data_IF_755380657344
#
_entry.id   IF_755380657344
#
_cell.length_a   1.000
_cell.length_b   1.000
_cell.length_c   1.000
_cell.angle_alpha   90.00
_cell.angle_beta   90.00
_cell.angle_gamma   90.00
#
_symmetry.space_group_name_H-M   'P 1'
#
loop_
_entity.id
_entity.type
_entity.pdbx_description
1 polymer ?
#
# COMPACT_ATOMS: atom_id res chain seq x y z
N UNK A 1 23.95 9.51 -25.28
CA UNK A 1 22.92 8.17 -24.27
C UNK A 1 22.32 8.77 -23.30
N UNK A 2 21.78 9.01 -22.88
CA UNK A 2 21.05 9.24 -21.97
C UNK A 2 20.98 7.59 -20.35
N UNK A 3 21.40 7.41 -19.80
CA UNK A 3 20.93 6.74 -19.25
C UNK A 3 20.56 7.32 -18.28
N UNK A 4 19.09 6.60 -18.29
CA UNK A 4 18.08 7.24 -17.12
C UNK A 4 18.31 6.09 -15.66
N UNK A 5 17.61 6.11 -14.34
CA UNK A 5 17.82 5.13 -13.41
C UNK A 5 16.83 5.56 -12.29
N UNK A 6 15.98 4.33 -11.82
CA UNK A 6 15.00 4.26 -10.61
C UNK A 6 15.70 4.72 -9.53
N UNK A 7 15.04 5.40 -8.35
CA UNK A 7 15.15 5.21 -7.10
C UNK A 7 13.75 5.17 -6.45
N UNK A 8 13.57 3.94 -5.38
CA UNK A 8 12.54 3.86 -4.44
C UNK A 8 13.24 4.52 -3.43
N UNK A 9 11.85 5.47 -3.33
CA UNK A 9 11.36 6.10 -1.86
C UNK A 9 11.24 4.61 -1.37
N UNK A 10 10.88 4.83 0.35
CA UNK A 10 11.13 3.17 0.49
C UNK A 10 9.81 2.91 1.43
N UNK A 11 8.69 3.59 1.53
CA UNK A 11 7.79 3.34 1.94
C UNK A 11 6.43 2.55 1.59
N UNK A 12 6.73 1.12 0.92
CA UNK A 12 5.94 0.75 0.20
C UNK A 12 4.66 -0.32 1.71
N UNK A 13 3.24 0.17 1.55
CA UNK A 13 3.00 -0.44 2.42
C UNK A 13 2.45 -2.20 1.99
N UNK A 14 1.99 -3.02 2.93
CA UNK A 14 1.55 -4.33 2.41
C UNK A 14 0.92 -4.37 0.71
N UNK A 15 1.30 -4.92 0.05
CA UNK A 15 0.57 -4.46 -1.26
C UNK A 15 0.51 -6.08 -1.62
N UNK A 16 0.32 -7.08 -1.01
CA UNK A 16 0.14 -8.51 -0.75
C UNK A 16 -1.21 -8.99 -1.19
N UNK A 17 -1.85 -8.27 -1.01
CA UNK A 17 -3.31 -8.41 -1.65
C UNK A 17 -3.59 -7.73 -2.37
N UNK A 18 -2.96 -6.91 -2.87
CA UNK A 18 -3.51 -5.75 -4.14
C UNK A 18 -3.51 -6.34 -5.78
N UNK A 19 -4.51 -6.80 -6.64
CA UNK A 19 -4.64 -7.19 -7.62
C UNK A 19 -3.67 -5.80 -8.40
N UNK A 20 -3.51 -6.53 -9.26
CA UNK A 20 -2.79 -5.23 -10.34
C UNK A 20 -4.09 -5.72 -11.51
N UNK A 21 -4.22 -4.27 -12.31
CA UNK A 21 -4.72 -4.14 -13.64
C UNK A 21 -4.35 -4.71 -14.93
N UNK A 22 -2.57 -4.76 -14.48
CA UNK A 22 -2.13 -5.25 -15.92
C UNK A 22 -1.29 -6.33 -14.99
N UNK A 23 -1.23 -7.90 -16.31
CA UNK A 23 -0.45 -8.81 -16.13
C UNK A 23 1.31 -8.51 -16.32
N UNK A 24 2.34 -8.00 -15.41
CA UNK A 24 3.41 -7.24 -15.96
C UNK A 24 4.21 -9.24 -15.35
N UNK A 25 5.00 -9.04 -16.36
CA UNK A 25 6.00 -10.71 -16.46
C UNK A 25 4.84 -11.81 -15.66
N UNK A 26 3.46 -11.80 -15.81
CA UNK A 26 2.97 -12.83 -15.35
C UNK A 26 2.17 -12.79 -14.29
N UNK A 27 2.80 -11.56 -13.07
CA UNK A 27 2.07 -11.79 -12.11
C UNK A 27 0.24 -10.97 -12.04
N UNK A 28 -0.16 -11.63 -11.28
CA UNK A 28 -1.70 -10.25 -10.95
C UNK A 28 -1.18 -9.75 -10.05
N UNK A 29 -0.44 -10.21 -8.67
CA UNK A 29 -0.34 -9.66 -7.43
C UNK A 29 0.62 -8.35 -7.49
N UNK A 30 0.58 -7.36 -7.09
CA UNK A 30 1.37 -6.12 -6.73
C UNK A 30 2.81 -6.18 -5.97
N UNK A 31 2.50 -7.26 -5.14
CA UNK A 31 3.64 -7.46 -3.92
C UNK A 31 4.86 -8.28 -5.40
N UNK A 32 4.31 -9.25 -5.60
CA UNK A 32 5.10 -10.40 -6.59
C UNK A 32 5.60 -9.31 -7.91
N UNK A 33 4.71 -8.52 -8.60
CA UNK A 33 5.25 -7.46 -9.47
C UNK A 33 6.15 -6.99 -9.36
N UNK A 34 5.98 -6.40 -8.04
CA UNK A 34 7.15 -5.20 -7.70
C UNK A 34 8.92 -5.62 -7.71
N UNK A 35 8.93 -6.94 -6.77
CA UNK A 35 9.70 -7.35 -6.29
C UNK A 35 10.28 -8.22 -7.76
N UNK A 36 9.75 -8.58 -8.89
CA UNK A 36 10.36 -8.98 -10.42
C UNK A 36 10.53 -7.64 -11.01
N UNK A 37 9.81 -6.03 -11.10
CA UNK A 37 10.44 -5.21 -11.78
C UNK A 37 12.16 -4.82 -10.89
N UNK A 38 11.77 -5.17 -9.67
CA UNK A 38 13.08 -4.28 -9.01
C UNK A 38 14.04 -5.34 -9.32
N UNK A 39 13.93 -6.79 -9.51
CA UNK A 39 15.28 -7.50 -9.98
C UNK A 39 15.41 -7.32 -10.83
N UNK A 40 14.78 -6.45 -12.27
CA UNK A 40 14.99 -6.67 -14.03
C UNK A 40 16.17 -5.05 -13.93
N UNK A 41 15.58 -4.44 -13.14
CA UNK A 41 16.02 -2.98 -12.42
C UNK A 41 17.70 -3.72 -12.56
N UNK A 42 17.36 -4.07 -11.26
CA UNK A 42 18.99 -4.21 -10.76
C UNK A 42 19.88 -4.89 -11.79
N UNK A 43 19.03 -5.69 -11.82
CA UNK A 43 20.13 -6.87 -13.20
C UNK A 43 20.59 -6.25 -14.47
N UNK A 44 19.84 -5.07 -14.83
CA UNK A 44 20.25 -4.01 -16.01
C UNK A 44 20.97 -3.10 -15.38
N UNK A 45 21.21 -3.21 -13.86
CA UNK A 45 21.77 -1.58 -13.64
C UNK A 45 21.36 -0.51 -13.36
N UNK A 46 20.29 -0.53 -13.88
CA UNK A 46 18.96 0.81 -13.91
C UNK A 46 18.10 1.05 -12.51
N UNK A 47 18.34 -0.08 -11.37
CA UNK A 47 17.99 0.43 -9.40
C UNK A 47 19.21 0.66 -8.87
N UNK A 48 18.88 1.89 -8.27
CA UNK A 48 19.60 2.68 -7.42
C UNK A 48 19.01 2.12 -6.25
N UNK A 49 18.93 1.17 -5.99
CA UNK A 49 18.15 0.86 -4.46
C UNK A 49 19.49 0.56 -2.96
N UNK A 50 19.07 2.06 -1.95
CA UNK A 50 19.84 1.51 -0.59
C UNK A 50 19.22 1.18 0.48
N UNK A 51 20.00 0.14 0.92
CA UNK A 51 19.14 0.17 2.04
C UNK A 51 19.70 1.05 3.27
N UNK A 52 18.85 1.59 4.18
CA UNK A 52 18.50 1.97 5.34
C UNK A 52 19.04 3.74 4.74
N UNK A 53 17.58 3.93 3.59
CA UNK A 53 17.94 5.32 2.92
C UNK A 53 17.19 6.24 4.26
N UNK A 54 17.42 6.72 4.82
CA UNK A 54 16.90 8.19 5.07
C UNK A 54 16.20 9.40 5.15
N UNK A 55 16.78 9.79 4.19
CA UNK A 55 16.64 11.33 2.89
C UNK A 55 17.23 10.91 1.94
N UNK A 56 15.89 12.21 1.15
CA UNK A 56 16.52 12.25 -0.29
C UNK A 56 16.27 13.97 -0.49
N UNK A 57 17.27 14.52 -0.98
CA UNK A 57 17.49 15.88 -1.32
C UNK A 57 17.85 15.78 -2.62
N UNK A 58 17.03 16.85 -3.04
CA UNK A 58 17.39 17.44 -4.30
C UNK A 58 17.72 18.71 -4.22
N UNK A 59 19.19 19.07 -5.04
CA UNK A 59 19.27 20.15 -5.12
C UNK A 59 19.77 20.69 -6.32
N UNK A 60 19.65 21.85 -6.71
CA UNK A 60 19.71 22.09 -8.86
C UNK A 60 19.75 21.00 -9.43
N UNK A 61 21.26 20.28 -9.54
CA UNK A 61 21.25 19.20 -10.82
C UNK A 61 21.96 18.62 -10.07
N UNK A 62 21.41 17.91 -8.87
CA UNK A 62 22.34 16.99 -7.76
C UNK A 62 21.30 16.28 -6.86
N UNK A 63 21.24 15.25 -6.88
CA UNK A 63 20.68 13.92 -5.77
C UNK A 63 21.46 13.81 -5.06
N UNK A 64 21.29 13.48 -3.33
CA UNK A 64 22.25 13.27 -2.35
C UNK A 64 20.87 12.64 -1.35
N UNK A 65 21.65 11.40 -1.77
CA UNK A 65 21.25 10.42 -0.45
C UNK A 65 21.68 10.53 0.93
N UNK A 66 21.24 10.61 2.07
CA UNK A 66 21.66 10.24 3.12
C UNK A 66 21.60 9.21 3.90
N UNK A 67 21.96 8.15 4.80
CA UNK A 67 21.99 6.99 5.67
C UNK A 67 22.18 7.18 6.73
N UNK A 68 21.33 6.10 7.28
CA UNK A 68 21.45 6.05 8.74
C UNK A 68 22.60 6.09 9.60
N UNK A 69 23.47 5.78 8.84
CA UNK A 69 25.38 5.52 9.12
C UNK A 69 26.16 6.58 8.98
N UNK A 70 25.16 7.83 8.91
CA UNK A 70 25.61 9.13 8.28
C UNK A 70 26.84 9.27 7.02
N UNK A 71 26.51 8.03 6.29
CA UNK A 71 27.36 8.47 4.71
C UNK A 71 26.32 9.05 3.94
N UNK A 72 26.78 9.51 2.67
CA UNK A 72 26.16 10.22 2.35
C UNK A 72 26.43 9.93 0.56
N UNK A 73 25.82 9.74 -0.38
CA UNK A 73 25.87 9.92 -1.50
C UNK A 73 25.53 10.80 -2.66
N UNK A 74 26.25 11.46 -3.50
CA UNK A 74 25.94 12.40 -4.28
C UNK A 74 25.71 12.21 -5.49
N UNK A 75 25.17 12.13 -6.68
CA UNK A 75 24.95 11.86 -7.87
C UNK A 75 24.89 13.47 -8.81
N UNK A 76 25.26 13.39 -10.00
CA UNK A 76 25.02 14.43 -10.86
C UNK A 76 23.33 14.10 -11.93
N UNK A 77 22.62 14.94 -11.98
CA UNK A 77 21.59 14.48 -13.29
C UNK A 77 21.35 15.55 -14.21
N UNK A 78 21.19 15.19 -15.42
CA UNK A 78 20.26 16.33 -16.50
C UNK A 78 18.73 16.85 -16.19
N UNK A 79 18.08 15.38 -15.95
CA UNK A 79 16.65 15.25 -15.94
C UNK A 79 15.99 14.32 -14.70
N UNK A 80 15.13 15.05 -13.74
CA UNK A 80 15.07 13.77 -12.91
C UNK A 80 13.17 14.29 -12.52
N UNK A 81 12.53 13.05 -12.95
CA UNK A 81 11.37 12.99 -12.68
C UNK A 81 10.84 12.19 -11.70
N UNK A 82 10.07 13.05 -10.35
CA UNK A 82 9.48 12.56 -9.19
C UNK A 82 7.86 11.89 -9.27
N UNK A 83 7.83 10.90 -9.04
CA UNK A 83 6.53 10.12 -9.10
C UNK A 83 5.56 10.19 -7.48
N UNK A 84 6.87 10.09 -7.05
CA UNK A 84 5.84 10.45 -5.15
C UNK A 84 6.96 11.39 -4.29
N UNK A 85 6.58 12.26 -4.37
CA UNK A 85 6.96 13.72 -2.94
C UNK A 85 7.65 13.37 -1.85
N UNK A 86 6.96 12.41 -1.48
CA UNK A 86 7.02 11.36 0.08
C UNK A 86 8.66 11.17 0.55
N UNK A 87 8.53 12.26 1.78
CA UNK A 87 10.27 11.77 2.31
C UNK A 87 11.03 12.58 1.17
N UNK A 88 10.85 13.37 -0.11
CA UNK A 88 12.01 14.02 -1.04
C UNK A 88 12.13 15.66 -0.64
N UNK A 89 12.93 15.96 -0.25
CA UNK A 89 13.15 17.44 0.30
C UNK A 89 13.76 17.65 -1.19
N UNK A 90 12.63 19.05 -1.83
CA UNK A 90 13.53 19.32 -3.16
C UNK A 90 13.23 21.03 -3.10
N UNK A 91 14.24 21.42 -3.94
CA UNK A 91 14.44 23.06 -3.64
C UNK A 91 12.96 23.47 -4.89
N UNK A 92 12.38 22.88 -5.43
CA UNK A 92 10.86 23.53 -6.05
C UNK A 92 10.10 24.08 -5.14
N UNK A 93 9.36 25.14 -5.84
CA UNK A 93 8.66 26.17 -5.27
C UNK A 93 7.34 25.51 -4.85
N UNK A 94 6.84 25.11 -3.74
CA UNK A 94 5.82 24.82 -3.71
C UNK A 94 3.88 26.18 -3.75
N UNK A 95 4.05 25.40 -4.61
CA UNK A 95 2.69 26.64 -5.36
C UNK A 95 1.27 26.27 -4.52
N UNK A 96 0.91 24.75 -4.22
CA UNK A 96 -0.20 24.48 -3.20
C UNK A 96 0.70 23.56 -1.99
N UNK A 97 0.51 24.39 -0.63
CA UNK A 97 0.59 23.09 0.03
C UNK A 97 -1.23 22.81 0.67
N UNK A 98 -1.07 21.49 0.45
CA UNK A 98 -2.00 20.35 0.60
C UNK A 98 -1.64 19.56 1.71
N UNK A 99 -2.45 19.39 3.06
CA UNK A 99 -1.94 18.78 4.31
C UNK A 99 -2.22 17.58 4.30
N UNK A 100 -1.13 16.77 4.07
CA UNK A 100 -0.72 15.15 4.23
C UNK A 100 -1.74 14.61 4.74
N UNK A 101 -2.11 13.35 3.72
CA UNK A 101 -2.65 12.28 4.03
C UNK A 101 -2.32 10.95 4.19
N UNK A 102 -2.89 10.67 5.26
CA UNK A 102 -2.15 9.12 5.61
C UNK A 102 -2.89 8.32 5.90
N UNK A 103 -2.04 7.19 4.06
CA UNK A 103 -2.92 5.96 4.03
C UNK A 103 -2.57 4.69 5.19
N UNK A 104 -3.83 4.33 5.85
CA UNK A 104 -3.37 3.42 7.07
C UNK A 104 -4.06 1.77 6.78
N UNK A 105 -3.17 0.63 6.96
CA UNK A 105 -3.09 -0.35 6.77
C UNK A 105 -3.48 -1.61 8.12
N UNK A 106 -4.68 -1.27 8.63
CA UNK A 106 -4.30 -2.81 9.96
C UNK A 106 -4.97 -3.61 8.94
N UNK A 107 -4.01 -4.88 9.30
CA UNK A 107 -4.20 -6.42 9.31
C UNK A 107 -4.81 -6.67 10.13
N UNK A 108 -5.63 -7.67 10.06
CA UNK A 108 -6.39 -8.79 10.96
C UNK A 108 -6.48 -10.29 10.77
N UNK A 109 -6.22 -10.75 11.75
CA UNK A 109 -6.58 -12.41 11.54
C UNK A 109 -8.17 -12.78 11.95
N UNK A 110 -8.55 -13.70 11.10
CA UNK A 110 -10.04 -13.98 11.27
C UNK A 110 -10.14 -15.57 11.35
N UNK A 111 -10.79 -15.77 13.11
CA UNK A 111 -10.62 -17.31 12.96
C UNK A 111 -11.63 -17.56 13.01
N UNK A 112 -12.19 -18.55 13.85
CA UNK A 112 -13.58 -18.88 14.05
C UNK A 112 -14.23 -19.03 12.44
N UNK A 113 -13.84 -18.90 11.41
CA UNK A 113 -14.97 -18.40 10.02
C UNK A 113 -15.32 -20.29 9.92
N UNK A 114 -16.34 -20.31 9.33
CA UNK A 114 -17.21 -21.57 9.21
C UNK A 114 -17.20 -21.63 7.64
N UNK A 115 -16.72 -22.93 7.58
CA UNK A 115 -16.14 -23.36 6.27
C UNK A 115 -14.72 -23.05 5.73
N UNK A 116 -14.18 -23.82 4.02
CA UNK A 116 -13.25 -23.20 4.50
C UNK A 116 -13.35 -22.19 2.99
N UNK A 117 -13.17 -20.76 3.04
CA UNK A 117 -13.16 -19.59 2.43
C UNK A 117 -11.89 -19.54 1.69
N UNK A 118 -11.52 -19.84 0.39
CA UNK A 118 -10.40 -19.48 -0.69
C UNK A 118 -10.61 -18.00 -1.18
N UNK A 119 -11.51 -17.37 -0.87
CA UNK A 119 -11.90 -16.01 -1.87
C UNK A 119 -13.30 -15.48 -0.59
N UNK A 120 -12.95 -14.22 -0.36
CA UNK A 120 -14.38 -13.41 -0.11
C UNK A 120 -14.42 -12.34 -0.89
N UNK A 121 -15.35 -11.50 -1.11
CA UNK A 121 -15.69 -10.56 -2.00
C UNK A 121 -15.23 -9.18 -0.96
N UNK A 122 -14.20 -8.39 -1.72
CA UNK A 122 -13.43 -7.21 -0.94
C UNK A 122 -14.96 -6.00 -0.76
N UNK A 123 -14.81 -5.44 0.27
CA UNK A 123 -15.10 -4.17 0.42
C UNK A 123 -14.61 -2.91 -0.30
N UNK A 124 -15.13 -1.95 -1.19
CA UNK A 124 -14.82 -0.87 -1.63
C UNK A 124 -16.09 -0.05 -1.17
N UNK A 125 -15.84 1.07 -0.93
CA UNK A 125 -16.68 2.27 -0.38
C UNK A 125 -16.11 3.50 -0.24
N UNK A 126 -16.31 4.49 -0.90
CA UNK A 126 -16.23 6.22 -0.64
C UNK A 126 -15.46 6.47 1.00
N UNK A 127 -16.09 5.56 2.24
CA UNK A 127 -16.12 6.13 3.38
C UNK A 127 -13.93 6.51 3.91
N UNK A 128 -13.80 7.07 5.04
CA UNK A 128 -12.30 7.50 5.30
C UNK A 128 -11.73 6.21 5.65
N UNK A 129 -12.81 5.28 6.98
CA UNK A 129 -11.64 4.42 7.49
C UNK A 129 -12.65 3.24 6.78
N UNK A 130 -11.75 2.14 6.92
CA UNK A 130 -11.76 1.05 6.05
C UNK A 130 -12.65 1.17 4.64
N UNK A 131 -12.03 1.66 4.18
CA UNK A 131 -12.54 2.55 2.65
C UNK A 131 -12.65 1.40 1.79
N UNK A 132 -11.40 0.32 1.96
CA UNK A 132 -11.36 -1.09 1.41
C UNK A 132 -11.57 -2.28 2.34
N UNK A 133 -11.59 -3.28 2.00
CA UNK A 133 -11.55 -4.83 3.37
C UNK A 133 -11.24 -5.54 2.19
N UNK A 134 -9.63 -5.95 1.70
CA UNK A 134 -9.40 -7.36 1.41
C UNK A 134 -8.93 -8.30 1.71
N UNK A 135 -9.61 -9.46 1.38
CA UNK A 135 -9.64 -10.67 2.11
C UNK A 135 -7.87 -11.76 1.43
N UNK A 136 -7.09 -12.43 2.43
CA UNK A 136 -6.01 -12.92 1.29
C UNK A 136 -6.17 -14.17 2.02
N UNK A 137 -5.79 -15.35 1.81
CA UNK A 137 -5.59 -16.60 2.25
C UNK A 137 -3.95 -16.29 2.88
N UNK A 138 -3.96 -16.43 3.55
CA UNK A 138 -2.63 -16.48 4.77
C UNK A 138 -2.17 -17.76 5.42
N UNK A 139 -1.14 -17.60 5.30
CA UNK A 139 -0.08 -18.56 5.31
C UNK A 139 0.43 -18.98 6.71
N UNK A 140 -0.43 -18.77 7.44
CA UNK A 140 -0.15 -18.43 9.06
C UNK A 140 0.08 -19.86 10.11
N UNK A 141 -1.02 -21.21 8.94
CA UNK A 141 -1.63 -22.37 8.72
C UNK A 141 -0.52 -23.05 7.61
N UNK A 142 0.30 -23.86 8.12
CA UNK A 142 1.43 -24.75 6.84
C UNK A 142 0.48 -25.51 6.74
N UNK A 143 0.32 -25.42 5.17
CA UNK A 143 -0.92 -26.44 4.06
C UNK A 143 -1.85 -26.46 4.17
N UNK A 144 -2.32 -24.68 4.93
CA UNK A 144 -3.98 -24.67 4.72
C UNK A 144 -4.01 -23.48 3.85
N UNK A 145 -4.36 -23.56 2.78
CA UNK A 145 -4.87 -22.72 2.02
C UNK A 145 -6.03 -22.21 1.89
N UNK A 146 -6.60 -22.33 2.99
CA UNK A 146 -8.36 -21.99 3.05
C UNK A 146 -8.42 -20.78 4.52
N UNK A 147 -7.45 -20.45 5.37
CA UNK A 147 -7.39 -19.87 5.98
C UNK A 147 -7.64 -18.28 5.49
N UNK A 148 -8.43 -17.48 5.76
CA UNK A 148 -8.14 -16.10 5.30
C UNK A 148 -8.75 -15.05 6.31
N UNK A 149 -7.06 -14.02 5.76
CA UNK A 149 -7.24 -13.36 7.02
C UNK A 149 -7.62 -12.12 6.19
N UNK A 150 -7.75 -10.63 6.34
CA UNK A 150 -7.65 -9.05 5.79
C UNK A 150 -6.82 -8.18 6.50
N UNK A 151 -7.21 -7.01 5.36
CA UNK A 151 -6.16 -5.95 5.60
C UNK A 151 -7.42 -4.82 5.06
N UNK A 152 -7.30 -3.83 5.98
CA UNK A 152 -8.32 -2.96 5.62
C UNK A 152 -7.37 -1.68 5.23
N UNK A 153 -8.06 -1.02 4.19
CA UNK A 153 -6.89 0.28 3.78
C UNK A 153 -8.11 1.78 3.87
N UNK A 154 -7.09 2.36 5.09
CA UNK A 154 -7.89 3.75 5.43
C UNK A 154 -7.53 4.75 4.59
N UNK A 155 -7.77 5.89 4.26
CA UNK A 155 -6.94 7.48 4.11
C UNK A 155 -7.48 8.33 5.02
N UNK A 156 -6.72 8.80 6.02
CA UNK A 156 -7.13 9.51 7.63
C UNK A 156 -6.42 11.00 7.11
N UNK A 157 -6.34 11.84 8.13
CA UNK A 157 -5.92 13.04 8.79
C UNK A 157 -5.03 12.94 9.58
N UNK A 158 -3.86 13.72 9.83
CA UNK A 158 -3.34 13.83 10.99
C UNK A 158 -4.05 13.57 12.17
N UNK A 159 -5.42 14.36 12.43
CA UNK A 159 -5.99 14.59 13.71
C UNK A 159 -6.65 12.91 13.59
N UNK A 160 -7.33 12.78 12.52
CA UNK A 160 -7.74 11.26 12.94
C UNK A 160 -6.68 10.10 13.20
N UNK A 161 -5.69 10.40 12.99
CA UNK A 161 -4.66 9.06 13.46
C UNK A 161 -4.88 8.86 14.38
N UNK A 162 -4.87 10.19 15.87
CA UNK A 162 -5.33 10.27 17.38
C UNK A 162 -6.28 10.18 17.57
N UNK A 163 -7.33 9.73 16.74
CA UNK A 163 -8.63 9.82 17.12
C UNK A 163 -9.27 7.91 17.41
N UNK A 164 -10.06 8.35 18.45
CA UNK A 164 -10.01 6.82 18.70
C UNK A 164 -11.24 5.63 18.09
N UNK A 165 -12.40 7.32 17.54
CA UNK A 165 -13.30 6.52 16.33
C UNK A 165 -12.73 6.03 14.73
N UNK A 166 -11.43 6.14 14.55
CA UNK A 166 -10.46 5.73 13.39
C UNK A 166 -9.39 4.46 13.32
N UNK A 167 -9.62 4.15 15.14
CA UNK A 167 -8.96 3.33 15.81
C UNK A 167 -8.85 1.42 14.89
N UNK A 168 -7.96 0.87 15.57
CA UNK A 168 -8.01 -0.35 14.79
C UNK A 168 -9.27 -1.08 15.24
N UNK A 169 -10.20 -0.63 16.56
CA UNK A 169 -11.22 -1.55 17.50
C UNK A 169 -12.13 -1.35 16.24
N UNK A 170 -12.68 -0.04 15.69
CA UNK A 170 -13.46 0.39 14.67
C UNK A 170 -13.36 -0.30 13.24
N UNK A 171 -11.85 -0.60 12.83
CA UNK A 171 -11.76 -1.08 11.92
C UNK A 171 -12.19 -2.35 11.77
N UNK A 172 -12.01 -2.96 12.56
CA UNK A 172 -12.58 -4.55 12.95
C UNK A 172 -13.81 -4.59 13.01
N UNK A 173 -14.75 -3.61 13.58
CA UNK A 173 -15.93 -3.34 13.66
C UNK A 173 -16.48 -3.29 12.27
N UNK A 174 -16.23 -2.63 10.93
CA UNK A 174 -16.32 -2.52 10.28
C UNK A 174 -15.83 -3.94 9.51
N UNK A 175 -14.71 -4.73 9.67
CA UNK A 175 -14.85 -6.61 9.57
C UNK A 175 -16.07 -7.16 9.13
N UNK A 176 -16.47 -6.76 10.45
CA UNK A 176 -17.47 -7.78 11.33
C UNK A 176 -18.70 -7.96 10.65
N UNK A 177 -18.91 -6.20 10.43
CA UNK A 177 -20.29 -5.77 9.65
C UNK A 177 -20.25 -5.97 7.89
N UNK A 178 -19.17 -6.14 7.52
CA UNK A 178 -18.84 -6.98 6.42
C UNK A 178 -18.88 -8.07 6.06
N UNK A 179 -18.70 -8.62 6.72
CA UNK A 179 -18.55 -10.18 6.85
C UNK A 179 -19.89 -10.95 6.67
N UNK A 180 -20.52 -9.97 7.64
CA UNK A 180 -22.20 -10.15 8.19
C UNK A 180 -23.06 -10.01 6.44
N UNK A 181 -22.71 -8.88 5.88
CA UNK A 181 -23.36 -8.65 4.64
C UNK A 181 -22.90 -9.64 3.96
N UNK A 182 -21.69 -9.83 3.60
CA UNK A 182 -21.65 -11.40 2.82
C UNK A 182 -22.15 -12.43 2.96
N UNK A 183 -22.69 -12.32 4.20
CA UNK A 183 -23.55 -13.78 4.51
C UNK A 183 -22.77 -15.14 5.36
N UNK A 184 -21.25 -14.15 5.18
CA UNK A 184 -20.41 -15.29 6.23
C UNK A 184 -20.96 -15.04 7.48
N UNK A 185 -20.81 -16.99 7.96
CA UNK A 185 -20.49 -16.86 9.50
C UNK A 185 -19.53 -17.41 9.93
N UNK A 186 -19.38 -17.67 11.30
CA UNK A 186 -18.30 -18.64 11.90
C UNK A 186 -18.73 -20.18 12.10
N UNK A 187 -17.63 -20.69 12.64
CA UNK A 187 -18.53 -21.78 12.97
C UNK A 187 -19.42 -22.39 13.12
N UNK A 188 -19.99 -23.41 12.81
CA UNK A 188 -21.24 -24.27 13.55
C UNK A 188 -21.27 -24.54 14.93
N UNK A 189 -21.90 -24.10 15.76
CA UNK A 189 -22.15 -24.36 17.25
C UNK A 189 -23.26 -25.90 17.35
N UNK A 190 -24.13 -25.84 17.68
CA UNK A 190 -25.38 -26.72 17.61
C UNK A 190 -26.65 -26.19 17.33
N UNK A 191 -27.81 -26.81 16.66
CA UNK A 191 -28.96 -26.84 16.61
C UNK A 191 -30.04 -26.33 18.05
N UNK A 192 -30.54 -25.78 17.85
CA UNK A 192 -31.76 -25.44 19.07
C UNK A 192 -32.81 -26.33 19.06
N UNK A 193 -33.53 -26.02 19.69
CA UNK A 193 -34.78 -27.05 20.16
C UNK A 193 -35.74 -27.08 18.86
N UNK A 194 -35.82 -26.15 18.07
CA UNK A 194 -36.73 -25.23 16.89
C UNK A 194 -35.88 -25.55 15.84
N UNK A 195 -35.33 -26.19 15.27
CA UNK A 195 -34.50 -27.15 14.87
C UNK A 195 -33.18 -25.84 13.79
N UNK A 196 -33.12 -24.34 14.36
CA UNK A 196 -32.98 -23.37 13.77
C UNK A 196 -31.05 -23.78 14.37
N UNK A 197 -29.90 -23.77 13.08
CA UNK A 197 -29.06 -23.69 13.27
C UNK A 197 -28.16 -22.60 14.37
N UNK A 198 -27.32 -22.73 15.28
CA UNK A 198 -26.45 -21.54 15.85
C UNK A 198 -25.07 -21.69 15.46
N UNK A 199 -24.06 -20.44 14.83
CA UNK A 199 -23.41 -20.75 14.67
C UNK A 199 -22.33 -19.53 15.50
N UNK A 200 -21.33 -19.68 15.82
CA UNK A 200 -20.41 -18.68 16.01
C UNK A 200 -20.42 -17.46 15.50
N UNK A 201 -20.04 -16.33 16.23
CA UNK A 201 -19.47 -15.54 15.47
C UNK A 201 -18.33 -15.02 15.26
N UNK A 202 -17.35 -14.90 14.29
CA UNK A 202 -16.04 -15.00 13.34
C UNK A 202 -15.39 -13.69 14.07
N UNK A 203 -13.90 -14.17 15.12
CA UNK A 203 -13.18 -13.62 15.87
C UNK A 203 -12.62 -13.03 14.63
N UNK A 204 -12.25 -11.84 14.89
CA UNK A 204 -11.79 -10.85 14.23
C UNK A 204 -10.64 -10.00 15.12
N UNK A 205 -9.62 -10.25 15.08
CA UNK A 205 -7.97 -9.90 16.07
C UNK A 205 -7.14 -9.19 14.96
N UNK A 206 -6.71 -7.65 15.64
CA UNK A 206 -6.19 -6.83 14.71
C UNK A 206 -4.49 -7.06 15.24
N UNK A 207 -3.84 -7.65 14.24
CA UNK A 207 -2.14 -8.02 14.42
C UNK A 207 -1.22 -6.14 14.25
N UNK A 208 -1.18 -5.38 13.37
CA UNK A 208 -0.17 -4.52 12.71
C UNK A 208 -1.31 -3.41 12.15
N UNK A 209 -0.89 -2.07 12.82
CA UNK A 209 -1.54 -1.01 12.02
C UNK A 209 0.08 -0.56 11.48
N UNK A 210 -0.30 -0.11 9.87
CA UNK A 210 0.75 0.14 9.12
C UNK A 210 0.69 1.45 8.76
N UNK A 211 1.33 2.60 8.98
CA UNK A 211 0.88 3.98 8.49
C UNK A 211 1.86 4.47 7.90
N UNK A 212 1.48 5.02 6.55
CA UNK A 212 2.55 5.58 5.41
C UNK A 212 1.32 7.29 4.81
N UNK A 213 2.64 8.24 5.35
CA UNK A 213 2.09 9.74 5.40
C UNK A 213 2.42 9.23 3.35
N UNK A 214 1.46 10.40 2.82
CA UNK A 214 1.32 10.70 1.99
C UNK A 214 1.58 12.27 1.35
N UNK A 215 2.43 12.85 1.08
CA UNK A 215 2.43 14.32 1.01
C UNK A 215 1.21 14.60 -0.16
N UNK A 216 1.51 15.39 -0.47
CA UNK A 216 -0.02 15.86 -1.68
C UNK A 216 0.39 17.74 -1.95
N UNK A 217 1.58 18.00 -1.98
CA UNK A 217 1.85 18.98 -2.00
C UNK A 217 2.28 19.05 -3.62
N UNK A 218 2.17 20.47 -4.18
CA UNK A 218 1.84 20.67 -5.37
C UNK A 218 2.68 21.39 -5.33
N UNK A 219 3.72 21.39 -6.90
CA UNK A 219 4.99 21.65 -6.89
C UNK A 219 5.68 22.48 -8.03
N UNK A 220 6.17 23.68 -8.13
CA UNK A 220 6.12 23.79 -9.86
C UNK A 220 7.37 23.39 -10.15
N UNK A 221 7.44 22.98 -11.52
CA UNK A 221 8.38 22.25 -12.43
C UNK A 221 9.71 23.06 -12.45
N UNK A 222 11.12 23.10 -12.45
CA UNK A 222 11.96 23.46 -13.36
C UNK A 222 12.33 22.61 -14.14
N UNK A 223 13.60 23.47 -14.88
CA UNK A 223 13.96 22.84 -16.12
C UNK A 223 14.32 21.54 -15.79
N UNK A 224 15.25 21.65 -14.82
CA UNK A 224 15.71 19.76 -14.57
C UNK A 224 15.16 18.65 -13.60
N UNK A 225 14.11 19.87 -12.72
CA UNK A 225 13.33 18.88 -11.60
C UNK A 225 11.64 18.65 -11.88
N UNK A 226 11.02 17.62 -12.44
CA UNK A 226 9.63 17.71 -12.60
C UNK A 226 9.10 16.62 -11.59
N UNK A 227 8.00 17.35 -11.09
CA UNK A 227 7.00 16.08 -10.22
C UNK A 227 5.44 15.40 -10.76
N UNK A 228 5.23 14.32 -11.57
CA UNK A 228 4.86 14.21 -12.82
C UNK A 228 3.80 12.78 -11.80
N UNK A 229 2.66 13.05 -12.54
CA UNK A 229 1.64 12.28 -12.07
C UNK A 229 0.72 11.00 -13.55
N UNK A 230 1.99 10.54 -14.67
CA UNK A 230 1.07 10.30 -15.23
C UNK A 230 -0.03 8.90 -15.18
N UNK A 231 -0.90 9.46 -15.95
CA UNK A 231 -1.84 8.19 -16.56
C UNK A 231 -1.25 6.87 -16.96
N UNK A 232 -1.83 6.01 -17.45
CA UNK A 232 -1.40 4.67 -18.41
C UNK A 232 -1.59 5.50 -19.54
N UNK A 233 -2.48 6.37 -19.89
CA UNK A 233 -2.77 6.78 -21.23
C UNK A 233 -1.73 7.03 -21.74
N UNK A 234 -1.11 7.87 -20.64
CA UNK A 234 -0.24 9.28 -21.21
C UNK A 234 1.14 8.42 -20.97
N UNK A 235 1.80 7.05 -20.51
CA UNK A 235 2.74 6.56 -20.59
C UNK A 235 2.73 5.68 -22.13
N UNK A 236 1.38 5.37 -22.45
CA UNK A 236 1.57 4.50 -23.60
C UNK A 236 1.69 5.61 -24.60
N UNK A 237 1.32 6.70 -24.64
CA UNK A 237 1.58 7.76 -25.82
C UNK A 237 2.99 8.02 -25.72
N UNK A 238 3.42 8.64 -24.52
CA UNK A 238 4.80 8.47 -24.72
C UNK A 238 5.88 7.83 -25.09
N UNK A 239 5.79 6.28 -25.10
CA UNK A 239 6.11 5.24 -25.48
C UNK A 239 6.46 5.00 -26.96
N UNK A 240 5.20 5.66 -27.85
CA UNK A 240 4.76 5.32 -28.60
C UNK A 240 5.65 6.28 -29.64
N UNK A 241 6.34 7.29 -29.54
CA UNK A 241 7.31 8.15 -30.36
C UNK A 241 8.39 8.17 -30.05
#
# INVERSE_FOLDING_TARGET
MHDAYFVPNLNFGPMFYKKMSLRILGSYRSDYTWSRIQMIMGLTGKLLNYENLNNIKIHEDAIKFSFDNSQVFKYKFGSCEIFDTTGVDMDNLIIRHIPSKYKVYDDYEISILGGKHTYLEPKISDDELAREIHYYNSGRVDGANYVTDCVTESILTKDQLNNSEYSDSIGRFCVLRHLESIGVRGSFMKMYKNGTPKYRKPKVAHKRRTVLEKEQNIYEDTQNVKVVDYSMKEIFSATST
#
